data_IF_844513382337
#
_entry.id   IF_844513382337
#
_cell.length_a   1.000
_cell.length_b   1.000
_cell.length_c   1.000
_cell.angle_alpha   90.00
_cell.angle_beta   90.00
_cell.angle_gamma   90.00
#
_symmetry.space_group_name_H-M   'P 1'
#
loop_
_entity.id
_entity.type
_entity.pdbx_description
1 polymer ?
#
# COMPACT_ATOMS: atom_id res chain seq x y z
N UNK A 1 24.68 12.60 12.28
CA UNK A 1 24.17 12.07 10.91
C UNK A 1 23.12 10.88 10.97
N UNK A 2 21.95 11.00 11.37
CA UNK A 2 21.28 9.35 11.49
C UNK A 2 21.46 9.11 10.75
N UNK A 3 21.23 7.58 10.94
CA UNK A 3 21.27 6.53 10.03
C UNK A 3 20.00 7.04 8.89
N UNK A 4 20.39 6.60 7.39
CA UNK A 4 18.99 6.16 6.26
C UNK A 4 18.65 5.44 7.11
N UNK A 5 16.81 5.67 7.03
CA UNK A 5 16.35 4.59 7.23
C UNK A 5 14.90 3.75 6.25
N UNK A 6 14.35 2.88 5.40
CA UNK A 6 13.80 3.22 4.85
C UNK A 6 12.44 2.32 5.68
N UNK A 7 11.04 2.95 5.05
CA UNK A 7 9.88 3.38 5.70
C UNK A 7 9.03 2.55 4.00
N UNK A 8 7.94 1.74 4.74
CA UNK A 8 6.84 1.30 4.32
C UNK A 8 5.69 2.06 4.59
N UNK A 9 4.84 2.39 3.97
CA UNK A 9 3.98 3.57 4.07
C UNK A 9 2.29 2.90 3.32
N UNK A 10 1.62 3.04 4.52
CA UNK A 10 -0.14 2.36 3.91
C UNK A 10 -0.78 4.05 4.47
N UNK A 11 -1.21 4.39 3.21
CA UNK A 11 -1.96 5.69 3.61
C UNK A 11 -3.00 5.86 2.16
N UNK A 12 -3.71 6.60 2.31
CA UNK A 12 -4.13 7.20 0.91
C UNK A 12 -3.18 7.05 -0.78
N UNK A 13 -3.72 6.54 -1.73
CA UNK A 13 -3.18 6.95 -2.75
C UNK A 13 -2.25 8.41 -2.76
N UNK A 14 -1.06 7.66 -2.94
CA UNK A 14 -0.12 9.27 -3.03
C UNK A 14 0.12 9.68 -4.58
N UNK A 15 -0.16 11.03 -4.47
CA UNK A 15 -0.87 12.15 -5.08
C UNK A 15 -1.79 12.03 -5.99
N UNK A 16 -3.08 11.37 -5.51
CA UNK A 16 -4.56 11.21 -5.65
C UNK A 16 -5.07 13.03 -4.80
N UNK A 17 -5.10 12.70 -3.44
CA UNK A 17 -5.51 13.77 -2.42
C UNK A 17 -4.74 13.68 -1.70
N UNK A 18 -4.44 15.32 -1.36
CA UNK A 18 -3.46 15.54 -0.06
C UNK A 18 -3.70 15.67 0.81
N UNK A 19 -2.72 14.54 1.81
CA UNK A 19 -3.04 14.29 3.15
C UNK A 19 -2.01 14.67 4.15
N UNK A 20 -2.66 14.46 5.45
CA UNK A 20 -1.80 15.33 6.14
C UNK A 20 -0.17 13.77 6.32
N UNK A 21 -0.89 12.66 6.02
CA UNK A 21 0.49 11.70 6.03
C UNK A 21 1.53 12.18 4.52
N UNK A 22 0.75 12.47 3.66
CA UNK A 22 1.41 12.56 2.30
C UNK A 22 2.27 14.00 2.57
N UNK A 23 1.79 15.18 3.39
CA UNK A 23 2.78 16.12 3.82
C UNK A 23 3.69 15.82 4.16
N UNK A 24 3.94 14.66 5.47
CA UNK A 24 5.04 14.10 6.24
C UNK A 24 5.55 13.73 5.69
N UNK A 25 5.53 12.84 4.92
CA UNK A 25 6.37 11.93 3.82
C UNK A 25 7.24 12.59 2.80
N UNK A 26 6.02 13.96 2.32
CA UNK A 26 7.38 14.65 1.32
C UNK A 26 8.79 15.37 1.86
N UNK A 27 8.61 15.96 3.24
CA UNK A 27 9.39 16.02 3.88
C UNK A 27 10.47 15.28 4.48
N UNK A 28 10.09 13.70 4.52
CA UNK A 28 11.12 12.81 4.94
C UNK A 28 11.74 11.79 3.79
N UNK A 29 10.92 11.97 3.02
CA UNK A 29 11.58 11.44 1.55
C UNK A 29 13.20 11.80 1.26
N UNK A 30 13.52 13.12 1.01
CA UNK A 30 14.63 13.64 0.97
C UNK A 30 15.95 12.64 2.04
N UNK A 31 15.68 12.71 2.88
CA UNK A 31 16.63 12.23 3.47
C UNK A 31 16.54 10.13 4.20
N UNK A 32 15.38 10.20 3.69
CA UNK A 32 15.25 8.87 3.84
C UNK A 32 14.62 7.91 2.89
N UNK A 33 14.66 6.16 2.36
CA UNK A 33 13.99 5.71 1.35
C UNK A 33 12.59 5.67 1.68
N UNK A 34 11.88 6.08 1.11
CA UNK A 34 10.32 6.14 1.44
C UNK A 34 9.63 5.23 -0.06
N UNK A 35 9.08 3.77 0.62
CA UNK A 35 8.31 3.05 -0.27
C UNK A 35 6.48 3.19 0.13
N UNK A 36 5.97 3.92 -1.18
CA UNK A 36 4.63 4.24 -0.81
C UNK A 36 3.55 3.47 -1.03
N UNK A 37 2.89 2.68 -0.52
CA UNK A 37 1.56 1.28 -1.33
C UNK A 37 0.61 1.88 -1.41
N UNK A 38 -0.17 1.95 -2.70
CA UNK A 38 -1.27 2.47 -3.10
C UNK A 38 -1.85 0.85 -2.86
N UNK A 39 -2.76 0.96 -1.74
CA UNK A 39 -3.55 -0.60 -1.99
C UNK A 39 -5.15 0.12 -2.22
N UNK A 40 -5.71 -1.23 -3.41
CA UNK A 40 -7.35 -0.95 -3.81
C UNK A 40 -7.84 -1.43 -2.72
N UNK A 41 -8.61 -0.61 -1.59
CA UNK A 41 -9.70 -0.86 -0.75
C UNK A 41 -9.83 -0.13 0.34
N UNK A 42 -10.93 1.05 -0.03
CA UNK A 42 -12.09 1.53 1.08
C UNK A 42 -12.88 1.54 1.06
N UNK A 43 -13.32 0.78 -0.35
CA UNK A 43 -15.22 0.77 -0.90
C UNK A 43 -14.85 -0.91 -1.20
N UNK A 44 -15.88 -1.29 -0.93
CA UNK A 44 -16.27 -2.88 -1.69
C UNK A 44 -16.92 -2.72 -2.81
N UNK A 45 -16.42 -3.02 -3.85
CA UNK A 45 -17.43 -2.88 -4.97
C UNK A 45 -18.94 -3.91 -4.99
N UNK A 46 -20.06 -2.99 -4.96
CA UNK A 46 -21.13 -3.66 -4.62
C UNK A 46 -21.45 -4.84 -6.25
N UNK A 47 -22.09 -5.78 -5.59
CA UNK A 47 -22.37 -6.70 -6.56
C UNK A 47 -23.44 -6.32 -7.98
N UNK A 48 -22.95 -5.13 -8.48
CA UNK A 48 -23.27 -4.76 -9.73
C UNK A 48 -22.76 -5.26 -11.02
N UNK A 49 -23.44 -5.18 -12.10
CA UNK A 49 -22.90 -5.87 -13.13
C UNK A 49 -21.52 -4.66 -13.83
N UNK A 50 -21.58 -3.54 -13.52
CA UNK A 50 -21.13 -2.42 -13.77
C UNK A 50 -19.20 -2.31 -13.09
N UNK A 51 -19.62 -3.01 -11.73
CA UNK A 51 -18.18 -3.39 -10.26
C UNK A 51 -17.49 -4.77 -11.15
N UNK A 52 -18.43 -5.32 -11.67
CA UNK A 52 -17.61 -6.76 -12.00
C UNK A 52 -17.15 -6.38 -13.22
N UNK A 53 -17.42 -5.57 -13.95
CA UNK A 53 -16.99 -5.31 -15.22
C UNK A 53 -15.41 -4.63 -15.45
N UNK A 54 -15.75 -3.61 -14.37
CA UNK A 54 -14.69 -3.12 -13.92
C UNK A 54 -13.36 -4.00 -13.25
N UNK A 55 -14.16 -4.85 -12.67
CA UNK A 55 -12.85 -5.64 -11.62
C UNK A 55 -12.47 -6.74 -12.52
N UNK A 56 -12.90 -7.27 -13.84
CA UNK A 56 -12.79 -8.43 -14.96
C UNK A 56 -12.03 -7.30 -15.53
N UNK A 57 -12.16 -5.92 -16.38
CA UNK A 57 -11.19 -4.96 -16.58
C UNK A 57 -9.91 -5.28 -16.46
N UNK A 58 -9.52 -4.39 -14.74
CA UNK A 58 -8.71 -4.70 -14.09
C UNK A 58 -7.53 -5.71 -13.95
N UNK A 59 -8.27 -6.94 -14.00
CA UNK A 59 -8.00 -8.47 -13.62
C UNK A 59 -7.36 -8.56 -15.15
N UNK A 60 -8.13 -8.04 -16.41
CA UNK A 60 -7.64 -8.64 -17.66
C UNK A 60 -6.38 -7.40 -18.53
N UNK A 61 -6.10 -6.34 -17.44
CA UNK A 61 -5.17 -5.54 -17.46
C UNK A 61 -3.90 -6.12 -16.82
N UNK A 62 -4.12 -6.80 -15.91
CA UNK A 62 -3.05 -7.65 -15.13
C UNK A 62 -3.13 -8.99 -15.32
N UNK A 63 -3.62 -9.40 -15.87
CA UNK A 63 -3.34 -10.78 -16.90
C UNK A 63 -3.26 -11.15 -18.36
N UNK A 64 -2.97 -9.89 -18.79
CA UNK A 64 -2.76 -9.20 -20.78
C UNK A 64 -1.57 -8.60 -20.65
N UNK A 65 -1.59 -7.94 -19.44
CA UNK A 65 -0.61 -6.57 -19.43
C UNK A 65 0.61 -6.72 -18.72
N UNK A 66 1.51 -7.41 -18.94
CA UNK A 66 2.83 -7.44 -18.71
C UNK A 66 3.32 -7.75 -17.30
N UNK A 67 4.48 -8.20 -17.27
CA UNK A 67 4.92 -8.19 -16.04
C UNK A 67 5.51 -6.76 -15.20
N UNK A 68 4.75 -5.91 -15.16
CA UNK A 68 5.22 -4.73 -14.83
C UNK A 68 4.05 -4.25 -13.84
N UNK A 69 3.37 -4.45 -13.33
CA UNK A 69 2.22 -4.36 -11.91
C UNK A 69 3.08 -3.88 -10.98
N UNK A 70 4.08 -4.70 -10.52
CA UNK A 70 4.95 -3.90 -9.13
C UNK A 70 5.50 -2.67 -9.74
N UNK A 71 6.67 -1.52 -10.65
CA UNK A 71 6.66 -0.83 -11.18
C UNK A 71 6.09 -0.02 -10.38
N UNK A 72 7.32 0.28 -9.46
CA UNK A 72 7.83 1.69 -8.76
C UNK A 72 7.80 2.51 -9.20
N UNK A 73 6.51 3.25 -9.51
CA UNK A 73 6.67 5.01 -10.08
C UNK A 73 6.91 5.83 -9.14
N UNK A 74 8.37 6.10 -9.21
CA UNK A 74 9.09 7.38 -8.36
C UNK A 74 8.73 8.96 -8.91
N UNK A 75 7.52 9.29 -7.68
CA UNK A 75 7.16 11.21 -8.31
C UNK A 75 8.46 11.39 -8.83
N UNK A 76 8.38 12.47 -9.56
CA UNK A 76 9.79 13.73 -10.30
C UNK A 76 10.24 14.79 -9.45
N UNK A 77 8.88 15.24 -8.81
CA UNK A 77 8.96 16.22 -7.37
C UNK A 77 9.67 15.86 -5.88
N UNK A 78 9.64 14.19 -5.83
CA UNK A 78 9.83 14.27 -4.45
C UNK A 78 10.25 12.80 -4.58
N UNK A 79 10.98 11.74 -4.00
CA UNK A 79 12.12 10.50 -4.02
C UNK A 79 11.17 9.65 -3.58
N UNK A 80 9.42 9.36 -3.97
CA UNK A 80 8.94 8.62 -3.44
C UNK A 80 8.58 7.60 -3.69
N UNK A 81 9.13 6.30 -3.73
CA UNK A 81 8.63 4.81 -4.74
C UNK A 81 7.55 4.54 -4.49
N UNK A 82 6.29 4.35 -5.37
CA UNK A 82 4.92 3.87 -5.24
C UNK A 82 4.77 2.72 -5.81
N UNK A 83 4.50 2.07 -4.98
CA UNK A 83 4.22 0.18 -4.75
C UNK A 83 2.39 0.37 -5.45
N UNK A 84 1.79 -0.31 -6.10
CA UNK A 84 1.04 -0.82 -7.05
C UNK A 84 0.48 -2.21 -6.75
N UNK A 85 0.50 -3.04 -5.98
CA UNK A 85 0.37 -4.28 -5.65
C UNK A 85 -1.15 -4.50 -6.06
N UNK A 86 -1.13 -5.61 -7.03
CA UNK A 86 -2.73 -6.39 -7.07
C UNK A 86 -3.35 -7.13 -6.31
N UNK A 87 -4.59 -6.85 -6.08
CA UNK A 87 -4.84 -7.74 -4.49
C UNK A 87 -6.95 -7.30 -5.16
N UNK A 88 -7.37 -7.93 -4.26
CA UNK A 88 -8.61 -8.46 -4.78
C UNK A 88 -9.49 -7.32 -4.29
N UNK A 89 -10.99 -7.22 -4.28
CA UNK A 89 -11.37 -6.06 -4.02
C UNK A 89 -12.30 -6.63 -2.85
N UNK A 90 -12.49 -7.94 -2.71
CA UNK A 90 -13.13 -8.59 -1.72
C UNK A 90 -12.54 -8.59 -0.14
N UNK A 91 -12.53 -7.96 0.54
CA UNK A 91 -11.94 -8.16 1.71
C UNK A 91 -12.82 -9.03 3.03
N UNK A 92 -13.71 -9.12 2.22
CA UNK A 92 -14.79 -9.70 3.71
C UNK A 92 -14.65 -11.02 3.39
N UNK A 93 -14.29 -11.59 2.65
CA UNK A 93 -13.77 -13.06 2.49
C UNK A 93 -12.60 -13.51 3.41
N UNK A 94 -13.14 -14.49 4.52
CA UNK A 94 -11.71 -14.75 5.17
C UNK A 94 -10.31 -15.16 4.39
N UNK A 95 -10.42 -15.88 3.25
CA UNK A 95 -9.40 -16.60 2.26
C UNK A 95 -8.79 -15.49 1.32
N UNK A 96 -9.64 -14.70 0.97
CA UNK A 96 -9.43 -13.77 0.21
C UNK A 96 -8.48 -12.47 0.69
N UNK A 97 -8.71 -12.34 1.72
CA UNK A 97 -7.81 -11.30 3.16
C UNK A 97 -6.73 -11.43 3.21
N UNK A 98 -6.35 -13.15 3.57
CA UNK A 98 -5.03 -13.68 3.89
C UNK A 98 -4.15 -13.98 2.38
N UNK A 99 -5.14 -14.00 1.00
CA UNK A 99 -4.36 -14.12 -0.33
C UNK A 99 -3.53 -12.70 -0.45
N UNK A 100 -5.06 -11.51 -0.28
CA UNK A 100 -4.57 -10.01 -0.54
C UNK A 100 -3.14 -10.03 0.78
N UNK A 101 -3.21 -9.71 1.91
CA UNK A 101 -1.95 -10.22 2.44
C UNK A 101 -0.68 -10.70 2.03
N UNK A 102 -0.99 -11.97 2.07
CA UNK A 102 0.34 -12.54 1.10
C UNK A 102 1.00 -12.34 -0.20
N UNK A 103 -0.03 -11.42 -1.26
CA UNK A 103 -0.05 -10.76 -2.50
C UNK A 103 0.82 -9.61 -2.31
N UNK A 104 0.66 -8.65 -0.85
CA UNK A 104 0.91 -7.46 -0.32
C UNK A 104 2.33 -7.84 0.05
N UNK A 105 2.82 -8.89 0.92
CA UNK A 105 4.19 -9.23 1.24
C UNK A 105 5.08 -9.02 0.54
N UNK A 106 4.56 -10.31 -0.38
CA UNK A 106 5.44 -10.19 -2.00
C UNK A 106 5.61 -8.85 -2.66
N UNK A 107 4.88 -8.39 -2.89
CA UNK A 107 5.56 -6.95 -3.20
C UNK A 107 6.01 -6.28 -2.36
N UNK A 108 5.87 -5.80 -1.26
CA UNK A 108 7.10 -5.38 -0.18
C UNK A 108 8.41 -6.15 0.30
N UNK A 109 8.13 -7.22 -0.23
CA UNK A 109 9.69 -8.18 0.08
C UNK A 109 10.61 -7.61 -1.47
N UNK A 110 9.68 -7.85 -2.13
CA UNK A 110 10.35 -7.60 -3.81
C UNK A 110 11.17 -6.47 -4.35
N UNK A 111 10.51 -5.32 -3.80
CA UNK A 111 10.93 -3.58 -3.25
C UNK A 111 11.92 -3.59 -2.24
N UNK A 112 12.04 -3.94 -0.71
CA UNK A 112 12.24 -3.59 0.03
C UNK A 112 12.86 -5.16 0.92
N UNK A 113 14.25 -5.32 0.97
CA UNK A 113 14.77 -5.99 1.29
C UNK A 113 14.48 -6.78 3.37
N UNK A 114 14.76 -7.83 3.28
CA UNK A 114 14.53 -7.81 5.14
C UNK A 114 15.65 -7.51 5.51
N UNK A 115 16.78 -7.53 5.41
CA UNK A 115 17.91 -6.73 5.93
C UNK A 115 18.01 -5.05 5.99
N UNK A 116 16.85 -4.61 5.63
CA UNK A 116 16.00 -3.10 5.29
C UNK A 116 15.53 -3.11 6.88
N UNK A 117 15.05 -3.46 7.27
CA UNK A 117 14.50 -3.77 8.43
C UNK A 117 13.60 -2.42 8.60
N UNK A 118 12.76 -2.46 7.75
CA UNK A 118 11.98 -1.31 7.49
C UNK A 118 11.31 -0.72 8.84
N UNK A 119 10.88 0.78 8.72
CA UNK A 119 10.00 1.04 9.57
C UNK A 119 8.18 0.91 8.58
N UNK A 120 7.28 0.07 9.58
CA UNK A 120 6.05 0.44 8.77
C UNK A 120 5.28 1.36 9.46
N UNK A 121 4.46 1.88 8.54
CA UNK A 121 3.74 3.34 8.57
C UNK A 121 2.29 3.31 8.04
N UNK A 122 1.53 3.16 9.05
CA UNK A 122 -0.07 2.44 8.43
C UNK A 122 -0.93 4.02 9.00
N UNK A 123 -1.87 4.56 8.21
CA UNK A 123 -3.03 5.05 8.64
C UNK A 123 -4.08 4.34 8.90
N UNK A 124 -4.51 3.42 7.92
CA UNK A 124 -5.45 2.21 7.59
C UNK A 124 -5.19 0.96 7.95
N UNK A 125 -6.57 0.50 7.97
CA UNK A 125 -6.40 -0.96 8.38
C UNK A 125 -5.99 -2.34 7.69
N UNK A 126 -5.39 -1.74 5.97
CA UNK A 126 -5.14 -2.66 5.08
C UNK A 126 -3.95 -3.22 5.68
N UNK A 127 -3.15 -2.00 6.12
CA UNK A 127 -1.34 -2.95 6.95
C UNK A 127 -1.66 -4.05 8.10
N UNK A 128 -2.69 -4.21 8.70
CA UNK A 128 -2.94 -5.42 9.26
C UNK A 128 -2.44 -6.67 9.17
N UNK A 129 -2.65 -6.92 7.66
CA UNK A 129 -2.30 -8.13 7.18
C UNK A 129 -1.01 -8.42 7.07
N UNK A 130 0.03 -7.32 7.04
CA UNK A 130 1.35 -6.83 6.94
C UNK A 130 2.40 -6.94 8.03
N UNK A 131 1.61 -6.23 8.89
CA UNK A 131 2.21 -6.11 10.32
C UNK A 131 3.07 -6.87 10.96
N UNK A 132 4.10 -7.30 11.47
CA UNK A 132 5.11 -8.16 11.87
C UNK A 132 5.38 -9.51 10.95
N UNK A 133 5.09 -9.11 9.77
CA UNK A 133 5.50 -10.20 8.51
C UNK A 133 6.61 -9.28 7.42
N UNK A 134 7.00 -8.91 7.48
CA UNK A 134 8.21 -8.11 6.55
C UNK A 134 9.56 -7.64 7.51
N UNK A 135 9.75 -8.10 8.55
CA UNK A 135 10.91 -8.15 9.40
C UNK A 135 11.28 -6.20 9.58
N UNK A 136 10.15 -5.52 10.21
CA UNK A 136 10.18 -4.11 9.96
C UNK A 136 10.84 -4.19 11.53
N UNK A 137 11.36 -3.09 11.27
CA UNK A 137 12.17 -2.54 13.01
C UNK A 137 10.79 -2.05 13.91
N UNK A 138 10.22 -1.57 13.21
CA UNK A 138 9.19 -1.01 14.44
C UNK A 138 7.54 -0.82 13.16
N UNK A 139 6.73 -0.87 14.18
CA UNK A 139 5.53 -0.78 12.88
C UNK A 139 4.59 0.66 14.14
N UNK A 140 4.62 1.63 13.23
CA UNK A 140 3.30 3.14 13.84
C UNK A 140 2.27 3.07 13.02
N UNK A 141 1.11 3.17 14.16
CA UNK A 141 0.03 3.51 13.77
C UNK A 141 -0.15 5.07 13.68
N UNK A 142 0.00 5.61 12.58
CA UNK A 142 -0.53 7.34 12.88
C UNK A 142 -2.16 7.42 12.66
N UNK A 143 -2.62 7.72 13.47
CA UNK A 143 -3.85 7.73 13.98
C UNK A 143 -4.38 9.40 13.01
N UNK A 144 -4.87 9.37 12.33
CA UNK A 144 -5.38 10.97 11.73
C UNK A 144 -7.30 10.73 11.66
N UNK A 145 -7.59 9.91 12.18
CA UNK A 145 -9.15 10.03 12.64
C UNK A 145 -9.75 9.08 12.80
N UNK A 146 -11.15 8.83 13.54
CA UNK A 146 -12.09 7.93 14.44
C UNK A 146 -12.74 6.50 12.83
N UNK A 147 -11.49 5.99 12.55
CA UNK A 147 -12.08 5.27 11.53
C UNK A 147 -13.40 4.32 11.29
N UNK A 148 -13.62 4.26 12.41
CA UNK A 148 -14.71 3.43 12.94
C UNK A 148 -15.98 3.61 12.42
N UNK A 149 -15.95 4.87 12.15
CA UNK A 149 -17.29 5.89 11.89
C UNK A 149 -17.40 6.03 10.27
N UNK A 150 -16.34 5.37 9.28
CA UNK A 150 -16.23 5.32 8.24
C UNK A 150 -16.72 4.51 7.37
N UNK A 151 -17.80 3.64 7.11
CA UNK A 151 -18.24 2.60 6.31
C UNK A 151 -17.87 2.17 5.56
N UNK A 152 -16.54 1.19 4.76
CA UNK A 152 -16.28 0.80 3.73
C UNK A 152 -17.39 -0.30 2.90
#
# INVERSE_FOLDING_TARGET
MSARRTFVVFADDWGRHPSSCQHLFRRIAPHHRVVWVNTIGTRTPTLRPADLARAAGKLREWAFGAGDAAAAASDPAVPVEVLRPVMTPFDRWHPLRRLNASLLIRAIRAAVSPAERPILVTTIPNAAGVVGRIEEAASVYYCVDEFSEWPG
#
